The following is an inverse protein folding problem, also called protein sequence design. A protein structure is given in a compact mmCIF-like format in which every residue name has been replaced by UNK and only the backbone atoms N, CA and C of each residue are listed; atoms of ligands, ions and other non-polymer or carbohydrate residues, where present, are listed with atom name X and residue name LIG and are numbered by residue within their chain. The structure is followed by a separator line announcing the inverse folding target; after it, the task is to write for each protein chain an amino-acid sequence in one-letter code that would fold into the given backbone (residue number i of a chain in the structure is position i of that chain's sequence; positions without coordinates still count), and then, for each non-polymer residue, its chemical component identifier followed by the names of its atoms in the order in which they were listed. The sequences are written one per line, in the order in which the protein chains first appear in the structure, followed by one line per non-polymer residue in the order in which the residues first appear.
data_IF_559486256548
#
_entry.id   IF_559486256548
#
_cell.length_a   1.000
_cell.length_b   1.000
_cell.length_c   1.000
_cell.angle_alpha   90.00
_cell.angle_beta   90.00
_cell.angle_gamma   90.00
#
_symmetry.space_group_name_H-M   'P 1'
#
loop_
_entity.id
_entity.type
_entity.pdbx_description
1 polymer ?
#
# COMPACT_ATOMS: atom_id res chain seq x y z
N UNK A 1 7.83 -5.22 19.92
CA UNK A 1 7.43 -5.28 19.00
C UNK A 1 8.37 -4.05 18.29
N UNK A 2 9.22 -4.33 16.89
CA UNK A 2 10.28 -2.99 16.78
C UNK A 2 8.52 -1.48 16.24
N UNK A 3 9.09 -0.62 16.55
CA UNK A 3 7.91 0.41 16.10
C UNK A 3 8.20 0.65 14.50
N UNK A 4 6.73 1.02 14.23
CA UNK A 4 6.26 1.24 12.62
C UNK A 4 7.25 2.29 12.92
N UNK A 5 8.12 2.53 11.79
CA UNK A 5 8.68 4.17 11.41
C UNK A 5 8.08 4.48 9.44
N UNK A 6 8.75 5.72 9.13
CA UNK A 6 8.19 6.00 8.29
C UNK A 6 9.98 6.72 7.62
N UNK A 7 10.29 5.35 6.80
CA UNK A 7 12.14 5.96 6.28
C UNK A 7 11.52 6.83 5.45
N UNK A 8 13.01 7.78 4.90
CA UNK A 8 13.27 8.19 3.62
C UNK A 8 14.71 7.48 3.12
N UNK A 9 14.48 7.21 2.05
CA UNK A 9 15.01 5.87 0.87
C UNK A 9 15.61 7.47 -0.25
N UNK A 10 16.83 7.57 0.00
CA UNK A 10 17.12 8.51 -1.51
C UNK A 10 18.30 7.24 -2.46
N UNK A 11 17.84 7.72 -3.67
CA UNK A 11 18.20 6.87 -4.22
C UNK A 11 19.08 7.58 -5.39
N UNK A 12 20.01 6.93 -6.02
CA UNK A 12 20.90 7.86 -7.17
C UNK A 12 21.17 6.51 -8.93
N UNK A 13 21.08 7.36 -9.69
CA UNK A 13 21.36 6.64 -10.92
C UNK A 13 23.03 6.81 -11.17
N UNK A 14 23.40 5.77 -10.72
CA UNK A 14 24.97 4.64 -10.78
C UNK A 14 24.99 4.22 -11.92
N UNK A 15 25.94 4.23 -12.40
CA UNK A 15 26.73 3.20 -13.22
C UNK A 15 26.96 2.02 -12.42
N UNK A 16 26.27 0.67 -13.16
CA UNK A 16 26.34 -0.53 -12.29
C UNK A 16 27.27 -1.56 -13.35
N UNK A 17 28.52 -1.64 -13.73
CA UNK A 17 29.02 -2.19 -14.99
C UNK A 17 28.67 -1.48 -16.25
N UNK A 18 28.10 -2.27 -17.07
CA UNK A 18 27.22 -1.76 -18.74
C UNK A 18 25.97 -0.52 -18.59
N UNK A 19 25.05 -0.36 -17.30
CA UNK A 19 23.88 -0.08 -17.71
C UNK A 19 23.81 1.20 -16.00
N UNK A 20 22.91 2.28 -15.95
CA UNK A 20 22.60 3.01 -14.88
C UNK A 20 21.73 2.00 -14.84
N UNK A 21 22.05 2.02 -13.30
CA UNK A 21 20.48 1.28 -11.92
C UNK A 21 20.45 2.33 -11.24
N UNK A 22 19.81 2.48 -10.62
CA UNK A 22 18.73 3.11 -9.32
C UNK A 22 18.95 2.20 -7.96
N UNK A 23 20.15 2.98 -7.59
CA UNK A 23 20.83 2.34 -6.01
C UNK A 23 20.37 3.37 -4.78
N UNK A 24 20.25 2.82 -3.39
CA UNK A 24 19.99 2.96 -2.67
C UNK A 24 21.59 3.86 -1.96
N UNK A 25 21.24 5.10 -1.63
CA UNK A 25 22.49 5.80 -1.18
C UNK A 25 22.74 6.17 0.02
N UNK A 26 21.51 6.37 0.93
CA UNK A 26 21.45 7.03 2.17
C UNK A 26 19.86 6.33 2.63
N UNK A 27 19.78 6.22 3.65
CA UNK A 27 18.47 5.77 3.91
C UNK A 27 18.14 6.56 5.45
N UNK A 28 17.13 7.87 5.73
CA UNK A 28 16.80 7.94 7.21
C UNK A 28 16.03 6.98 7.91
N UNK A 29 16.04 6.83 8.88
CA UNK A 29 15.09 5.28 9.56
C UNK A 29 13.45 5.95 9.93
N UNK A 30 13.53 7.56 10.17
CA UNK A 30 11.87 7.65 10.21
C UNK A 30 11.77 8.94 9.96
N UNK A 31 11.14 9.77 9.46
CA UNK A 31 10.12 10.90 8.86
C UNK A 31 11.20 12.13 9.60
N UNK A 32 11.40 12.10 11.33
CA UNK A 32 11.57 13.00 11.76
C UNK A 32 13.16 13.25 11.50
N UNK A 33 13.71 14.74 11.28
CA UNK A 33 15.08 15.32 10.93
C UNK A 33 16.79 14.68 11.37
N UNK A 34 16.20 14.42 12.71
CA UNK A 34 16.90 13.94 13.75
C UNK A 34 17.48 12.86 14.03
N UNK A 35 16.45 11.67 12.98
CA UNK A 35 17.11 9.94 12.75
C UNK A 35 17.65 9.62 11.82
N UNK A 36 18.22 8.50 12.58
CA UNK A 36 19.55 8.19 11.88
C UNK A 36 19.48 7.92 11.02
N UNK A 37 20.41 8.54 9.92
CA UNK A 37 20.55 8.03 8.79
C UNK A 37 21.82 6.91 8.32
N UNK A 38 21.85 6.03 7.44
CA UNK A 38 22.50 5.47 7.07
C UNK A 38 22.87 4.82 5.44
N UNK A 39 23.73 4.55 5.80
CA UNK A 39 24.52 4.46 3.78
C UNK A 39 24.82 3.17 4.21
N UNK A 40 25.37 3.18 2.43
CA UNK A 40 25.98 1.49 2.45
C UNK A 40 27.49 1.28 3.10
N UNK A 41 27.97 2.11 3.75
CA UNK A 41 29.51 2.05 4.69
C UNK A 41 29.46 1.42 5.82
N UNK A 42 27.58 1.70 6.11
CA UNK A 42 27.42 1.23 8.07
C UNK A 42 27.24 -0.43 8.50
N UNK A 43 27.47 -1.08 7.23
CA UNK A 43 27.96 -2.74 7.27
C UNK A 43 25.93 -2.83 7.68
N UNK A 44 26.06 -3.69 8.95
CA UNK A 44 24.87 -4.31 9.21
C UNK A 44 23.79 -3.08 9.63
N UNK A 45 24.14 -2.23 9.98
CA UNK A 45 23.10 -1.18 10.43
C UNK A 45 22.50 -0.53 8.89
N UNK A 46 23.04 -1.06 7.74
CA UNK A 46 22.71 -0.60 6.40
C UNK A 46 21.76 -1.68 5.82
N UNK A 47 21.69 -2.82 6.51
CA UNK A 47 21.05 -4.01 6.17
C UNK A 47 19.35 -3.61 6.96
N UNK A 48 20.00 -3.03 8.34
CA UNK A 48 18.26 -2.95 8.79
C UNK A 48 17.73 -1.83 8.48
N UNK A 49 18.47 -1.16 8.17
CA UNK A 49 17.80 0.46 7.03
C UNK A 49 17.17 0.12 5.65
N UNK A 50 17.73 -0.56 5.14
CA UNK A 50 16.52 -1.73 3.80
C UNK A 50 16.00 -1.91 4.44
N UNK A 51 16.16 -2.76 5.50
CA UNK A 51 14.73 -4.05 5.92
C UNK A 51 13.79 -3.18 6.31
N UNK A 52 14.03 -2.02 6.62
CA UNK A 52 12.66 -0.88 7.45
C UNK A 52 11.93 -0.52 6.13
N UNK A 53 12.92 0.11 5.61
CA UNK A 53 12.44 0.42 4.14
C UNK A 53 11.48 0.12 3.24
N UNK A 54 11.81 -1.67 3.24
CA UNK A 54 10.87 -2.61 2.55
C UNK A 54 9.88 -3.09 3.53
N UNK A 55 9.40 -2.99 5.01
CA UNK A 55 8.82 -3.63 5.48
C UNK A 55 7.63 -2.44 5.44
N UNK A 56 7.94 -0.99 5.60
CA UNK A 56 7.00 0.01 5.45
C UNK A 56 6.24 0.01 3.79
N UNK A 57 7.90 -0.46 2.94
CA UNK A 57 6.76 -0.22 1.52
C UNK A 57 6.03 -1.10 1.18
N UNK A 58 5.87 -2.41 1.97
CA UNK A 58 5.01 -3.76 1.92
C UNK A 58 3.64 -3.41 2.24
N UNK A 59 3.94 -2.70 3.86
CA UNK A 59 3.01 -2.27 4.81
C UNK A 59 1.91 -1.07 3.59
N UNK A 60 2.69 -0.20 3.25
CA UNK A 60 1.68 0.81 2.61
C UNK A 60 1.47 0.42 0.85
N UNK A 61 2.54 -0.62 0.34
CA UNK A 61 1.87 -0.85 -0.76
C UNK A 61 0.07 -2.10 -0.56
N UNK A 62 0.11 -2.64 -0.02
CA UNK A 62 -0.87 -3.46 0.69
C UNK A 62 -1.97 -3.07 0.84
N UNK A 63 -2.04 -1.95 1.63
CA UNK A 63 -3.11 -1.12 1.92
C UNK A 63 -3.47 -0.08 1.00
N UNK A 64 -2.61 0.64 0.48
CA UNK A 64 -2.90 1.79 -0.23
C UNK A 64 -3.11 1.54 -1.23
N UNK A 65 -1.75 0.85 -2.68
CA UNK A 65 -1.87 0.62 -3.48
C UNK A 65 -2.90 -0.40 -3.91
N UNK A 66 -3.04 -1.00 -3.09
CA UNK A 66 -3.38 -2.33 -3.23
C UNK A 66 -4.80 -2.46 -2.99
N UNK A 67 -4.97 -2.47 -1.76
CA UNK A 67 -6.43 -2.41 -1.14
C UNK A 67 -7.21 -1.05 -1.38
N UNK A 68 -7.17 0.04 -1.03
CA UNK A 68 -7.75 1.03 -1.23
C UNK A 68 -8.05 1.73 -2.90
N UNK A 69 -6.30 1.47 -3.80
CA UNK A 69 -6.59 1.86 -5.20
C UNK A 69 -7.04 1.22 -5.90
N UNK A 70 -7.14 -0.31 -6.08
CA UNK A 70 -7.71 -1.41 -6.78
C UNK A 70 -8.98 -1.68 -5.98
N UNK A 71 -9.00 -2.30 -5.23
CA UNK A 71 -10.17 -3.04 -4.70
C UNK A 71 -11.72 -2.20 -4.56
N UNK A 72 -11.30 -1.39 -3.34
CA UNK A 72 -11.84 -0.35 -3.15
C UNK A 72 -12.57 0.74 -3.88
N UNK A 73 -11.58 0.90 -4.96
CA UNK A 73 -11.85 1.95 -6.13
C UNK A 73 -12.56 1.27 -7.08
N UNK A 74 -12.77 -0.25 -7.47
CA UNK A 74 -13.37 -0.37 -8.45
C UNK A 74 -14.45 -0.54 -8.14
N UNK A 75 -14.71 -1.52 -6.85
CA UNK A 75 -16.06 -1.88 -6.70
C UNK A 75 -17.53 -0.92 -6.52
N UNK A 76 -17.42 -0.12 -5.98
CA UNK A 76 -18.74 0.83 -6.49
C UNK A 76 -18.94 1.03 -8.04
N UNK A 77 -18.01 1.20 -8.61
CA UNK A 77 -18.55 0.95 -10.19
C UNK A 77 -19.51 -0.49 -9.93
N UNK A 78 -18.14 -1.36 -10.53
CA UNK A 78 -19.41 -2.49 -10.52
C UNK A 78 -20.92 -3.03 -9.65
N UNK A 79 -20.56 -2.39 -8.57
CA UNK A 79 -22.03 -2.26 -7.70
C UNK A 79 -23.23 -1.72 -8.58
N UNK A 80 -22.56 -0.56 -9.02
CA UNK A 80 -23.07 0.32 -9.88
C UNK A 80 -24.07 -0.08 -11.33
N UNK A 81 -23.32 -0.88 -12.03
CA UNK A 81 -23.18 -1.29 -13.13
C UNK A 81 -24.13 -2.34 -12.74
N UNK A 82 -23.89 -3.70 -12.06
CA UNK A 82 -24.77 -4.46 -11.62
C UNK A 82 -26.64 -3.96 -11.42
N UNK A 83 -26.63 -3.05 -10.30
CA UNK A 83 -28.08 -2.10 -10.00
C UNK A 83 -28.72 -1.66 -10.85
N UNK A 84 -27.86 -0.88 -11.61
CA UNK A 84 -28.64 0.21 -12.40
C UNK A 84 -28.56 0.25 -14.21
N UNK A 85 -27.61 -0.43 -14.33
CA UNK A 85 -27.37 -1.17 -16.37
C UNK A 85 -27.82 -2.11 -16.40
N UNK A 86 -28.81 -2.02 -17.35
CA UNK A 86 -29.75 -3.02 -18.00
C UNK A 86 -28.73 -4.51 -19.19
N UNK A 87 -29.20 -5.71 -18.58
CA UNK A 87 -28.24 -6.79 -18.92
C UNK A 87 -28.08 -6.43 -20.87
N UNK A 88 -28.44 -5.81 -21.78
CA UNK A 88 -28.40 -5.33 -22.97
C UNK A 88 -27.46 -3.86 -22.74
N UNK A 89 -27.59 -3.12 -22.09
CA UNK A 89 -26.89 -1.76 -22.14
C UNK A 89 -25.27 -2.14 -22.39
N UNK A 90 -25.20 -1.02 -23.27
CA UNK A 90 -24.02 -1.35 -24.12
C UNK A 90 -22.38 -0.90 -23.14
N UNK A 91 -22.65 -0.04 -21.84
CA UNK A 91 -21.74 -0.66 -20.80
C UNK A 91 -21.50 -1.30 -19.94
N UNK A 92 -23.17 -2.34 -19.79
CA UNK A 92 -23.10 -3.93 -19.16
C UNK A 92 -22.19 -4.59 -20.01
N UNK A 93 -22.31 -4.65 -21.28
CA UNK A 93 -21.74 -5.37 -21.91
C UNK A 93 -20.02 -5.26 -21.91
N UNK A 94 -19.47 -3.89 -22.25
CA UNK A 94 -18.30 -3.98 -21.84
C UNK A 94 -17.71 -4.35 -20.92
N UNK A 95 -18.38 -3.51 -19.56
CA UNK A 95 -17.36 -3.60 -18.39
C UNK A 95 -17.96 -5.29 -17.20
N UNK A 96 -19.23 -5.83 -17.88
CA UNK A 96 -19.42 -7.04 -17.10
C UNK A 96 -18.39 -8.05 -16.54
N UNK A 97 -17.62 -8.59 -17.61
CA UNK A 97 -16.34 -8.47 -17.45
C UNK A 97 -14.92 -8.62 -16.46
N UNK A 98 -14.81 -7.39 -16.87
CA UNK A 98 -13.91 -6.34 -15.67
C UNK A 98 -14.49 -6.28 -14.47
N UNK A 99 -16.08 -6.65 -14.03
CA UNK A 99 -16.55 -6.63 -13.01
C UNK A 99 -16.85 -8.21 -12.31
N UNK A 100 -16.39 -9.08 -12.92
CA UNK A 100 -16.84 -10.47 -12.49
C UNK A 100 -15.49 -10.67 -11.20
N UNK A 101 -16.38 -11.40 -10.42
CA UNK A 101 -15.89 -11.64 -8.89
C UNK A 101 -14.89 -10.51 -8.24
N UNK A 102 -15.18 -9.13 -8.73
CA UNK A 102 -14.47 -8.02 -8.18
C UNK A 102 -14.94 -7.51 -6.20
N UNK A 103 -16.50 -8.09 -6.31
CA UNK A 103 -17.44 -7.83 -4.69
C UNK A 103 -17.09 -8.70 -3.62
N UNK A 104 -16.67 -10.17 -4.44
CA UNK A 104 -16.29 -10.99 -3.48
C UNK A 104 -15.43 -10.86 -2.70
N UNK A 105 -14.05 -10.60 -3.11
CA UNK A 105 -12.65 -10.40 -1.91
C UNK A 105 -12.53 -9.52 -1.46
N UNK A 106 -13.68 -8.47 -1.88
CA UNK A 106 -13.81 -6.90 -1.03
C UNK A 106 -14.88 -7.44 0.47
N UNK A 107 -15.87 -8.06 -0.01
CA UNK A 107 -16.78 -9.01 1.18
C UNK A 107 -16.56 -9.71 2.29
N UNK A 108 -15.58 -10.68 1.72
CA UNK A 108 -15.05 -11.67 2.40
C UNK A 108 -13.60 -11.40 2.65
N UNK A 109 -13.03 -10.74 2.24
CA UNK A 109 -11.15 -10.62 2.04
C UNK A 109 -10.87 -9.33 2.92
N UNK A 110 -11.57 -8.29 3.18
CA UNK A 110 -11.97 -7.03 3.87
C UNK A 110 -11.92 -7.77 5.43
N UNK A 111 -12.86 -8.31 6.08
CA UNK A 111 -13.07 -8.98 7.50
C UNK A 111 -11.81 -9.91 7.53
N UNK A 112 -11.05 -10.44 6.88
CA UNK A 112 -9.96 -11.15 7.32
C UNK A 112 -8.82 -10.70 7.48
N UNK A 113 -8.80 -9.74 6.50
CA UNK A 113 -7.99 -8.53 7.05
C UNK A 113 -7.73 -7.42 7.82
N UNK A 114 -8.67 -6.82 7.77
CA UNK A 114 -8.89 -5.80 8.61
C UNK A 114 -9.88 -5.84 10.02
N UNK A 115 -10.31 -7.18 10.01
CA UNK A 115 -10.71 -7.44 11.23
C UNK A 115 -10.14 -7.41 12.09
N UNK A 116 -10.96 -7.58 13.66
CA UNK A 116 -10.13 -7.90 14.76
C UNK A 116 -9.01 -9.31 14.83
N UNK A 117 -7.84 -9.20 15.25
CA UNK A 117 -6.70 -10.42 15.23
C UNK A 117 -6.52 -10.97 13.39
N UNK A 118 -7.23 -10.46 12.67
CA UNK A 118 -7.15 -10.17 11.42
C UNK A 118 -5.45 -10.27 10.54
N UNK A 119 -5.25 -10.35 9.07
CA UNK A 119 -3.92 -10.24 9.18
C UNK A 119 -2.96 -9.13 9.24
N UNK A 120 -3.66 -8.20 9.42
CA UNK A 120 -3.33 -6.74 9.17
C UNK A 120 -2.51 -6.62 10.73
N UNK A 121 -3.32 -7.06 11.78
CA UNK A 121 -2.70 -7.04 13.29
C UNK A 121 -1.61 -8.06 13.46
N UNK A 122 -1.77 -9.32 12.66
CA UNK A 122 -1.03 -10.31 12.88
C UNK A 122 0.71 -10.39 12.11
N UNK A 123 0.59 -9.87 10.68
CA UNK A 123 1.48 -9.50 9.91
C UNK A 123 2.62 -8.33 9.85
N UNK A 124 1.51 -6.82 9.90
CA UNK A 124 2.18 -5.83 10.17
C UNK A 124 2.27 -4.80 11.64
N UNK A 125 2.98 -4.10 11.77
CA UNK A 125 3.39 -3.38 13.15
C UNK A 125 2.52 -2.23 13.22
N UNK A 126 1.98 -1.85 12.28
CA UNK A 126 0.97 -0.83 12.13
C UNK A 126 -0.38 -1.47 12.83
N UNK A 127 -0.65 -2.45 12.62
CA UNK A 127 -1.92 -3.40 13.21
C UNK A 127 -2.90 -2.90 12.35
N UNK A 128 -4.32 -3.37 12.70
CA UNK A 128 -5.87 -3.15 11.82
C UNK A 128 -5.82 -1.77 12.18
N UNK A 129 -5.22 -0.98 12.97
CA UNK A 129 -5.76 0.52 13.40
C UNK A 129 -5.43 1.33 12.70
N UNK A 130 -3.71 1.10 12.43
CA UNK A 130 -2.61 2.09 11.28
C UNK A 130 -3.42 1.55 10.40
N UNK A 131 -3.74 0.45 9.61
CA UNK A 131 -3.92 0.31 8.47
C UNK A 131 -5.66 0.95 7.62
N UNK A 132 -6.42 1.37 9.18
CA UNK A 132 -7.65 2.14 8.89
C UNK A 132 -6.98 3.47 9.14
N UNK A 133 -6.13 3.90 9.86
CA UNK A 133 -5.39 5.02 9.46
C UNK A 133 -5.21 5.70 8.13
N UNK A 134 -4.63 4.87 7.36
CA UNK A 134 -3.82 4.72 6.32
C UNK A 134 -5.12 4.93 5.17
N UNK A 135 -6.09 3.99 5.19
CA UNK A 135 -7.21 3.90 4.06
C UNK A 135 -8.07 5.60 4.55
N UNK A 136 -7.89 5.72 5.68
CA UNK A 136 -8.48 7.54 5.54
C UNK A 136 -7.90 8.41 5.36
N UNK A 137 -6.77 8.33 5.45
CA UNK A 137 -5.57 9.26 4.94
C UNK A 137 -5.41 9.35 3.31
N UNK A 138 -5.50 8.39 2.34
CA UNK A 138 -5.22 8.14 0.97
C UNK A 138 -6.70 7.96 0.32
N UNK A 139 -8.02 8.76 0.45
CA UNK A 139 -9.15 9.05 0.29
C UNK A 139 -9.94 9.99 0.87
N UNK A 140 -9.38 11.46 0.60
CA UNK A 140 -9.94 12.10 1.17
C UNK A 140 -11.27 12.56 0.79
N UNK A 141 -11.52 11.40 0.59
CA UNK A 141 -13.66 11.68 0.37
C UNK A 141 -14.44 12.81 0.60
N UNK A 142 -14.06 12.98 2.23
CA UNK A 142 -15.40 14.43 2.74
C UNK A 142 -13.94 14.64 3.77
N UNK A 143 -12.79 15.67 3.75
CA UNK A 143 -12.42 16.88 4.37
C UNK A 143 -13.35 17.81 3.65
N UNK A 144 -14.45 18.65 4.19
CA UNK A 144 -14.85 19.43 2.95
C UNK A 144 -14.04 20.81 4.06
N UNK A 145 -13.22 21.36 2.95
CA UNK A 145 -13.01 22.97 3.32
C UNK A 145 -13.82 23.34 2.09
#
# INVERSE_FOLDING_TARGET
MWNFLSPIALFASAKVGRYHELVPVAIQMDFKPDSKVYTPEDGDNWMIAKLNVQITDLGYAQIAEHLARVHYFIEPFCVSLKRTLGLKHPLNQILKYHCREVIVPNTFGTPVLLGENGFTDVLFAYGRNGAQRLLEDIHPLTHGR
#
